data_IF_720989463546
#
_entry.id   IF_720989463546
#
_cell.length_a   1.000
_cell.length_b   1.000
_cell.length_c   1.000
_cell.angle_alpha   90.00
_cell.angle_beta   90.00
_cell.angle_gamma   90.00
#
_symmetry.space_group_name_H-M   'P 1'
#
loop_
_entity.id
_entity.type
_entity.pdbx_description
1 polymer ?
#
# COMPACT_ATOMS: atom_id res chain seq x y z
N UNK A 1 10.72 10.46 10.58
CA UNK A 1 9.20 10.47 10.38
C UNK A 1 9.34 8.78 9.80
N UNK A 2 8.43 8.23 11.46
CA UNK A 2 8.11 6.62 11.09
C UNK A 2 6.42 7.03 10.06
N UNK A 3 7.23 6.08 8.69
CA UNK A 3 6.26 6.00 8.20
C UNK A 3 5.55 4.82 9.16
N UNK A 4 4.44 4.46 10.09
CA UNK A 4 3.83 3.44 10.49
C UNK A 4 3.17 2.72 9.25
N UNK A 5 3.49 1.51 8.94
CA UNK A 5 2.71 0.54 8.26
C UNK A 5 1.14 0.44 8.10
N UNK A 6 0.62 1.16 9.43
CA UNK A 6 -0.93 0.98 9.35
C UNK A 6 -1.77 1.76 8.07
N UNK A 7 -1.11 2.31 7.54
CA UNK A 7 -2.19 3.21 6.67
C UNK A 7 -2.08 2.65 4.95
N UNK A 8 -1.18 1.91 4.88
CA UNK A 8 -0.66 0.84 3.89
C UNK A 8 -1.81 0.08 3.61
N UNK A 9 -2.31 -0.63 4.56
CA UNK A 9 -3.24 -1.33 4.76
C UNK A 9 -4.87 -1.30 4.77
N UNK A 10 -5.07 0.02 4.95
CA UNK A 10 -6.32 0.76 4.58
C UNK A 10 -6.70 1.04 3.02
N UNK A 11 -5.97 1.23 2.55
CA UNK A 11 -5.83 1.79 1.15
C UNK A 11 -5.83 0.71 -0.21
N UNK A 12 -7.07 1.16 -1.32
CA UNK A 12 -7.53 -0.20 -1.96
C UNK A 12 -6.45 0.04 -3.15
N UNK A 13 -5.87 -1.26 -3.73
CA UNK A 13 -5.17 -0.95 -4.53
C UNK A 13 -5.47 -0.59 -6.39
N UNK A 14 -7.01 -0.62 -6.05
CA UNK A 14 -7.92 -0.79 -7.04
C UNK A 14 -8.10 0.46 -7.97
N UNK A 15 -8.65 1.23 -6.44
CA UNK A 15 -9.11 2.66 -6.80
C UNK A 15 -9.19 3.65 -6.08
N UNK A 16 -7.54 3.08 -5.08
CA UNK A 16 -7.38 4.05 -4.42
C UNK A 16 -7.79 5.19 -3.03
N UNK A 17 -8.71 4.12 -2.75
CA UNK A 17 -9.89 4.36 -1.58
C UNK A 17 -9.43 3.46 -0.32
N UNK A 18 -8.88 4.76 0.72
CA UNK A 18 -8.45 4.75 1.93
C UNK A 18 -9.79 5.27 2.97
N UNK A 19 -9.86 3.36 3.44
CA UNK A 19 -11.02 3.69 4.25
C UNK A 19 -10.47 2.68 5.57
N UNK A 20 -10.62 2.91 7.04
CA UNK A 20 -10.51 2.25 8.15
C UNK A 20 -11.59 1.09 7.81
N UNK A 21 -12.52 0.35 7.69
CA UNK A 21 -13.00 -0.46 7.57
C UNK A 21 -12.88 -1.17 6.21
N UNK A 22 -11.94 -1.10 5.09
CA UNK A 22 -11.26 -1.84 3.84
C UNK A 22 -10.46 -3.02 4.59
N UNK A 23 -9.62 -3.07 5.67
CA UNK A 23 -8.95 -4.07 6.20
C UNK A 23 -9.97 -4.47 7.41
N UNK A 24 -10.66 -5.59 7.18
CA UNK A 24 -11.66 -6.54 7.93
C UNK A 24 -11.12 -7.06 9.17
N UNK A 25 -10.02 -8.02 8.88
CA UNK A 25 -8.92 -8.86 10.17
C UNK A 25 -7.83 -8.74 9.13
N UNK A 26 -6.65 -9.09 10.01
CA UNK A 26 -5.20 -9.28 9.35
C UNK A 26 -5.16 -10.15 7.96
N UNK A 27 -5.92 -11.41 7.80
CA UNK A 27 -6.08 -11.85 6.15
C UNK A 27 -6.69 -11.26 5.14
N UNK A 28 -8.35 -10.71 6.03
CA UNK A 28 -8.58 -10.25 4.92
C UNK A 28 -9.27 -8.50 4.67
N UNK A 29 -9.24 -8.24 3.31
CA UNK A 29 -10.06 -7.28 3.25
C UNK A 29 -10.90 -7.10 2.15
N UNK A 30 -11.91 -5.97 2.20
CA UNK A 30 -12.88 -5.59 1.67
C UNK A 30 -13.13 -3.82 1.12
N UNK A 31 -12.74 -3.53 -0.08
CA UNK A 31 -13.03 -2.25 -0.31
C UNK A 31 -14.41 -1.80 -0.06
N UNK A 32 -15.13 -0.79 0.84
CA UNK A 32 -16.04 -0.29 0.54
C UNK A 32 -16.78 0.71 -0.53
N UNK A 33 -15.58 0.81 -1.53
CA UNK A 33 -15.89 2.11 -2.62
C UNK A 33 -16.49 0.88 -3.96
N UNK A 34 -15.02 0.05 -4.23
CA UNK A 34 -15.37 -0.60 -5.35
C UNK A 34 -15.88 -2.25 -5.13
N UNK A 35 -16.06 -2.70 -4.03
CA UNK A 35 -16.39 -4.01 -3.22
C UNK A 35 -15.21 -4.99 -3.78
N UNK A 36 -13.98 -4.59 -4.00
CA UNK A 36 -13.09 -5.63 -4.35
C UNK A 36 -12.48 -6.24 -3.03
N UNK A 37 -12.97 -7.77 -2.97
CA UNK A 37 -12.01 -8.62 -1.82
C UNK A 37 -11.29 -9.41 -2.61
N UNK A 38 -9.68 -9.19 -1.48
CA UNK A 38 -8.81 -9.71 -1.70
C UNK A 38 -7.82 -10.11 -0.35
N UNK A 39 -6.87 -10.77 -0.28
CA UNK A 39 -5.89 -10.54 0.60
C UNK A 39 -5.16 -9.09 1.69
N UNK A 40 -5.55 -9.33 2.67
CA UNK A 40 -4.82 -7.65 2.99
C UNK A 40 -3.77 -7.37 2.78
N UNK A 41 -2.57 -8.76 2.80
CA UNK A 41 -0.89 -8.34 2.71
C UNK A 41 -0.92 -8.37 1.01
N UNK A 42 -1.86 -8.97 0.07
CA UNK A 42 -1.42 -8.91 -1.21
C UNK A 42 -1.78 -7.93 -1.65
N UNK A 43 -3.41 -6.79 -1.20
CA UNK A 43 -3.62 -5.81 -1.48
C UNK A 43 -2.52 -4.73 -1.16
N UNK A 44 -1.56 -4.32 0.44
CA UNK A 44 -1.13 -3.91 0.58
C UNK A 44 0.50 -4.35 -0.13
N UNK A 45 1.25 -5.20 -0.57
CA UNK A 45 1.87 -5.65 -1.40
C UNK A 45 1.89 -4.65 -2.59
N UNK A 46 0.70 -4.32 -3.74
CA UNK A 46 0.32 -4.30 -4.68
C UNK A 46 0.27 -2.44 -4.54
N UNK A 47 -0.32 -2.07 -3.12
CA UNK A 47 -0.29 -0.67 -2.52
C UNK A 47 1.44 0.02 -2.82
N UNK A 48 2.16 -0.81 -2.19
CA UNK A 48 4.10 -0.60 -1.72
C UNK A 48 4.69 -0.98 -2.98
N UNK A 49 4.13 -1.46 -3.60
CA UNK A 49 4.85 -1.82 -5.81
C UNK A 49 4.02 -0.08 -6.09
N UNK A 50 2.70 -0.28 -6.19
CA UNK A 50 2.68 1.06 -6.71
C UNK A 50 3.40 2.45 -6.28
N UNK A 51 3.22 2.32 -5.14
CA UNK A 51 4.31 3.46 -4.29
C UNK A 51 5.24 3.85 -4.50
N UNK A 52 6.00 2.51 -5.13
CA UNK A 52 7.87 2.23 -5.39
C UNK A 52 7.84 3.01 -6.62
N UNK A 53 7.09 2.38 -7.91
CA UNK A 53 6.95 2.69 -9.25
C UNK A 53 7.12 4.21 -8.86
N UNK A 54 5.90 5.05 -8.35
CA UNK A 54 5.56 6.49 -8.68
C UNK A 54 7.02 7.03 -7.65
N UNK A 55 7.65 6.47 -6.63
CA UNK A 55 8.71 7.07 -6.24
C UNK A 55 10.00 7.02 -7.16
N UNK A 56 10.16 6.34 -7.99
CA UNK A 56 11.18 6.03 -8.97
C UNK A 56 10.73 6.62 -9.51
N UNK A 57 9.93 7.20 -10.64
CA UNK A 57 9.38 8.14 -11.46
C UNK A 57 9.49 9.38 -11.02
N UNK A 58 9.53 9.63 -9.82
CA UNK A 58 9.25 11.08 -9.45
C UNK A 58 11.01 11.35 -9.02
N UNK A 59 11.86 10.64 -9.23
CA UNK A 59 13.76 10.76 -9.31
C UNK A 59 13.68 10.83 -7.49
N UNK A 60 13.25 10.05 -7.04
CA UNK A 60 13.28 9.71 -5.58
C UNK A 60 14.88 8.73 -5.35
N UNK A 61 15.86 10.02 -4.94
CA UNK A 61 17.40 9.51 -4.41
C UNK A 61 16.97 8.65 -3.49
N UNK A 62 18.38 7.10 -3.72
CA UNK A 62 18.21 6.07 -2.84
C UNK A 62 18.91 6.22 -1.84
N UNK A 63 18.43 6.44 -0.58
CA UNK A 63 19.41 6.47 0.87
C UNK A 63 19.92 5.07 0.93
N UNK A 64 20.00 4.12 -0.09
CA UNK A 64 20.96 2.79 0.77
C UNK A 64 22.44 3.66 0.10
N UNK A 65 23.23 3.25 1.04
CA UNK A 65 24.29 3.80 0.44
C UNK A 65 25.24 2.94 -0.03
N UNK A 66 25.69 3.71 -0.86
CA UNK A 66 26.79 2.90 -2.27
C UNK A 66 27.19 1.85 -1.57
N UNK A 67 27.52 0.60 -1.94
CA UNK A 67 28.34 -0.64 -1.77
C UNK A 67 30.03 -0.01 -2.14
N UNK A 68 30.29 -0.40 -0.94
CA UNK A 68 32.22 -0.24 -1.13
C UNK A 68 32.70 -0.86 -2.64
#
# INVERSE_FOLDING_TARGET
MYAGPAYTSQECAECHHIEKKNRVDQARFICQRCGVVAHADRNASRNIAARGEAAWIAGRESRVPAPP
#
